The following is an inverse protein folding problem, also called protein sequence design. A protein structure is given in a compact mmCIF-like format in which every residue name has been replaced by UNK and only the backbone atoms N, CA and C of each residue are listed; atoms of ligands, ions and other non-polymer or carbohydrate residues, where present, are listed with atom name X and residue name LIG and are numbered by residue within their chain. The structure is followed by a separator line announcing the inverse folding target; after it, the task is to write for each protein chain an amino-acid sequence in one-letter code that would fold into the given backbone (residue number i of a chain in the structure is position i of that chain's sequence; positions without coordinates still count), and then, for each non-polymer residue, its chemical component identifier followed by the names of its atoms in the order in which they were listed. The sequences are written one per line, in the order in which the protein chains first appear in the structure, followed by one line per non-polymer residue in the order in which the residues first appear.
data_IF_336601215671
#
_entry.id   IF_336601215671
#
_cell.length_a   1.000
_cell.length_b   1.000
_cell.length_c   1.000
_cell.angle_alpha   90.00
_cell.angle_beta   90.00
_cell.angle_gamma   90.00
#
_symmetry.space_group_name_H-M   'P 1'
#
loop_
_entity.id
_entity.type
_entity.pdbx_description
1 polymer ?
#
# COMPACT_ATOMS: atom_id res chain seq x y z
N UNK A 1 57.56 -44.63 -6.95
CA UNK A 1 56.35 -44.07 -7.06
C UNK A 1 56.50 -43.89 -4.98
N UNK A 2 56.37 -42.29 -4.75
CA UNK A 2 56.67 -42.19 -3.21
C UNK A 2 55.07 -42.10 -2.66
N UNK A 3 54.57 -43.20 -2.57
CA UNK A 3 53.11 -43.68 -1.95
C UNK A 3 53.88 -44.36 -0.56
N UNK A 4 53.35 -44.26 0.81
CA UNK A 4 53.44 -44.89 1.90
C UNK A 4 52.10 -46.12 2.02
N UNK A 5 51.04 -45.81 1.14
CA UNK A 5 49.82 -46.57 0.95
C UNK A 5 49.65 -47.56 -0.26
N UNK A 6 49.01 -48.90 0.30
CA UNK A 6 49.16 -49.87 -0.33
C UNK A 6 48.16 -49.07 -2.00
N UNK A 7 46.90 -48.68 -1.62
CA UNK A 7 45.79 -48.51 -2.61
C UNK A 7 45.44 -46.81 -2.64
N UNK A 8 46.35 -45.75 -3.30
CA UNK A 8 45.86 -44.46 -3.17
C UNK A 8 44.32 -43.97 -3.41
N UNK A 9 43.64 -45.03 -4.03
CA UNK A 9 42.06 -44.04 -4.88
C UNK A 9 41.27 -44.72 -4.04
N UNK A 10 41.69 -45.93 -3.51
CA UNK A 10 40.44 -46.31 -2.05
C UNK A 10 41.04 -45.67 -0.84
N UNK A 11 41.99 -45.45 -0.17
CA UNK A 11 42.51 -44.35 0.45
C UNK A 11 41.64 -43.17 0.92
N UNK A 12 41.41 -42.35 -0.31
CA UNK A 12 40.99 -41.14 -0.99
C UNK A 12 39.15 -41.56 -0.17
N UNK A 13 38.52 -42.38 -1.13
CA UNK A 13 37.22 -42.80 -0.90
C UNK A 13 37.02 -42.52 0.52
N UNK A 14 37.24 -43.44 1.64
CA UNK A 14 37.13 -44.22 2.95
C UNK A 14 37.79 -42.40 3.67
N UNK A 15 38.82 -42.01 3.67
CA UNK A 15 38.69 -40.33 4.00
C UNK A 15 38.06 -39.58 4.05
N UNK A 16 37.67 -39.59 2.30
CA UNK A 16 36.23 -38.10 2.04
C UNK A 16 34.98 -38.96 2.83
N UNK A 17 34.94 -40.52 2.83
CA UNK A 17 33.60 -40.87 3.37
C UNK A 17 33.54 -40.43 5.00
N UNK A 18 34.54 -40.78 5.93
CA UNK A 18 35.01 -40.72 7.29
C UNK A 18 34.61 -38.89 7.64
N UNK A 19 34.97 -37.91 6.75
CA UNK A 19 35.19 -36.67 6.78
C UNK A 19 33.63 -36.26 6.41
N UNK A 20 33.13 -36.77 5.67
CA UNK A 20 31.60 -36.11 5.29
C UNK A 20 30.67 -36.77 6.20
N UNK A 21 30.92 -38.16 6.78
CA UNK A 21 30.17 -38.18 7.90
C UNK A 21 30.15 -37.76 8.91
N UNK A 22 31.17 -37.18 9.28
CA UNK A 22 31.43 -36.42 10.52
C UNK A 22 30.95 -34.99 10.46
N UNK A 23 31.31 -34.28 9.11
CA UNK A 23 30.68 -32.61 8.98
C UNK A 23 29.31 -32.92 8.89
N UNK A 24 28.45 -33.83 8.51
CA UNK A 24 27.32 -33.55 8.19
C UNK A 24 26.49 -34.02 8.98
N UNK A 25 26.95 -35.22 10.14
CA UNK A 25 26.47 -35.59 11.59
C UNK A 25 26.52 -34.42 12.85
N UNK A 26 27.37 -33.26 12.29
CA UNK A 26 27.74 -32.08 13.95
C UNK A 26 26.73 -31.50 13.04
N UNK A 27 25.60 -31.37 11.76
CA UNK A 27 25.32 -29.89 11.23
C UNK A 27 23.38 -30.21 10.96
N UNK A 28 23.32 -29.34 11.01
CA UNK A 28 21.09 -29.73 10.64
C UNK A 28 20.86 -29.72 9.21
N UNK A 29 20.05 -30.57 9.03
CA UNK A 29 20.04 -30.94 7.29
C UNK A 29 19.36 -29.76 6.39
N UNK A 30 18.88 -28.57 7.24
CA UNK A 30 17.97 -27.68 6.79
C UNK A 30 19.32 -26.94 5.96
N UNK A 31 20.43 -27.14 7.01
CA UNK A 31 22.18 -25.61 6.98
C UNK A 31 22.76 -26.16 5.78
N UNK A 32 22.39 -28.10 5.27
CA UNK A 32 23.32 -28.64 4.88
C UNK A 32 22.93 -28.43 3.51
N UNK A 33 21.44 -28.24 3.40
CA UNK A 33 20.59 -28.03 2.03
C UNK A 33 20.71 -26.48 1.67
N UNK A 34 20.33 -25.61 2.24
CA UNK A 34 20.42 -24.19 2.03
C UNK A 34 21.76 -23.17 1.40
N UNK A 35 22.44 -22.79 3.15
CA UNK A 35 23.80 -21.76 2.73
C UNK A 35 24.90 -22.35 3.32
N UNK A 36 24.83 -23.66 4.19
CA UNK A 36 26.02 -24.14 4.82
C UNK A 36 26.67 -24.93 3.87
N UNK A 37 26.45 -24.94 2.61
CA UNK A 37 27.26 -25.86 1.36
C UNK A 37 28.25 -25.96 0.83
N UNK A 38 28.51 -24.53 0.96
CA UNK A 38 30.00 -23.77 0.76
C UNK A 38 30.80 -23.53 2.09
N UNK A 39 30.74 -23.52 2.99
CA UNK A 39 31.43 -23.90 4.39
C UNK A 39 31.99 -25.28 4.40
N UNK A 40 30.80 -26.03 4.49
CA UNK A 40 30.72 -27.73 4.24
C UNK A 40 32.22 -28.24 3.32
N UNK A 41 31.78 -27.65 1.98
CA UNK A 41 32.74 -28.09 0.80
C UNK A 41 34.14 -27.34 1.49
N UNK A 42 34.49 -25.90 1.99
CA UNK A 42 35.49 -25.73 2.15
C UNK A 42 36.32 -26.55 3.37
N UNK A 43 35.17 -26.75 4.09
CA UNK A 43 36.03 -27.50 5.65
C UNK A 43 36.36 -28.93 5.01
N UNK A 44 35.35 -30.07 4.90
CA UNK A 44 35.92 -30.75 4.23
C UNK A 44 37.18 -31.04 3.29
N UNK A 45 36.84 -30.13 2.38
CA UNK A 45 38.39 -29.97 1.54
C UNK A 45 39.89 -29.82 2.56
N UNK A 46 39.29 -29.02 3.33
CA UNK A 46 40.90 -28.98 4.65
C UNK A 46 41.51 -30.07 5.28
N UNK A 47 39.92 -30.70 5.98
CA UNK A 47 40.43 -31.83 6.56
C UNK A 47 40.59 -32.91 5.77
N UNK A 48 39.89 -33.42 4.65
CA UNK A 48 40.56 -34.43 4.07
C UNK A 48 41.51 -33.72 3.52
N UNK A 49 42.37 -33.04 3.43
CA UNK A 49 43.70 -32.63 2.92
C UNK A 49 44.92 -32.71 4.27
N UNK A 50 44.50 -32.40 5.04
CA UNK A 50 44.79 -32.58 6.46
C UNK A 50 45.37 -34.20 6.82
N UNK A 51 44.22 -35.24 6.44
CA UNK A 51 43.95 -36.59 6.60
C UNK A 51 45.42 -36.82 5.54
N UNK A 52 44.96 -36.62 4.19
CA UNK A 52 45.78 -37.25 3.04
C UNK A 52 47.10 -37.09 3.50
N UNK A 53 48.16 -35.83 3.94
CA UNK A 53 49.03 -35.24 4.53
C UNK A 53 49.56 -36.31 5.41
N UNK A 54 48.75 -36.36 6.48
CA UNK A 54 49.34 -37.66 7.85
C UNK A 54 49.43 -38.64 7.13
N UNK A 55 48.79 -38.99 6.43
CA UNK A 55 49.01 -40.23 5.36
C UNK A 55 50.45 -40.40 5.04
N UNK A 56 50.90 -39.32 4.29
CA UNK A 56 51.90 -38.88 3.69
C UNK A 56 51.91 -39.63 1.92
N UNK A 57 50.50 -39.02 1.23
CA UNK A 57 49.70 -39.13 0.18
C UNK A 57 49.94 -38.48 -1.13
N UNK A 58 50.93 -37.87 -0.66
CA UNK A 58 51.34 -36.44 -1.76
C UNK A 58 50.35 -36.65 -2.89
N UNK A 59 48.84 -36.18 -2.48
CA UNK A 59 47.89 -35.64 -3.13
C UNK A 59 47.53 -34.42 -2.85
N UNK A 60 47.15 -33.52 -3.58
CA UNK A 60 46.57 -31.98 -3.69
C UNK A 60 45.31 -32.39 -4.06
N UNK A 61 44.22 -31.73 -2.94
CA UNK A 61 43.11 -31.88 -3.12
C UNK A 61 42.69 -30.16 -3.65
N UNK A 62 41.99 -30.03 -5.14
CA UNK A 62 41.36 -29.32 -5.47
C UNK A 62 40.26 -28.25 -5.46
N UNK A 63 39.60 -29.22 -4.89
CA UNK A 63 37.84 -28.70 -5.11
C UNK A 63 37.16 -30.43 -4.43
N UNK A 64 36.27 -29.90 -3.84
CA UNK A 64 35.06 -30.61 -3.20
C UNK A 64 33.69 -30.32 -3.41
N UNK A 65 32.81 -31.09 -4.38
CA UNK A 65 31.41 -30.68 -4.57
C UNK A 65 30.91 -31.78 -3.78
N UNK A 66 29.60 -31.24 -2.96
CA UNK A 66 28.38 -31.72 -2.57
C UNK A 66 27.20 -32.32 -3.28
N UNK A 67 27.61 -33.78 -3.60
CA UNK A 67 26.15 -34.03 -4.99
C UNK A 67 24.84 -33.49 -3.79
N UNK A 68 23.40 -33.46 -4.65
CA UNK A 68 22.38 -33.10 -4.23
C UNK A 68 22.11 -34.07 -2.90
N UNK A 69 21.74 -33.25 -1.87
CA UNK A 69 21.30 -34.42 -0.67
C UNK A 69 19.78 -34.52 -1.41
N UNK A 70 19.64 -35.62 -1.42
CA UNK A 70 17.74 -35.84 -1.45
C UNK A 70 17.56 -36.96 -0.57
N UNK A 71 16.05 -36.70 0.51
CA UNK A 71 15.88 -37.02 1.60
C UNK A 71 15.23 -38.37 1.02
N UNK A 72 15.46 -39.46 1.76
CA UNK A 72 14.93 -41.11 1.44
C UNK A 72 13.95 -41.23 1.47
N UNK A 73 13.21 -42.36 0.59
CA UNK A 73 11.67 -42.08 -0.10
C UNK A 73 10.71 -42.39 0.64
N UNK A 74 11.43 -42.91 2.12
CA UNK A 74 10.36 -43.42 3.14
C UNK A 74 10.18 -42.14 4.35
N UNK A 75 10.86 -41.04 4.03
CA UNK A 75 10.50 -39.78 5.08
C UNK A 75 10.24 -38.38 4.02
N UNK A 76 10.16 -38.94 2.73
CA UNK A 76 9.82 -37.79 1.85
C UNK A 76 8.28 -37.04 2.04
N UNK A 77 7.59 -37.91 2.40
CA UNK A 77 5.99 -37.14 2.35
C UNK A 77 6.46 -36.55 3.59
N UNK A 78 6.79 -36.89 4.74
CA UNK A 78 6.84 -36.09 5.87
C UNK A 78 7.07 -35.19 6.10
N UNK A 79 8.37 -34.55 5.43
CA UNK A 79 9.36 -33.68 5.20
C UNK A 79 8.32 -32.93 4.26
N UNK A 80 7.99 -33.01 3.06
CA UNK A 80 6.94 -32.21 2.41
C UNK A 80 6.10 -31.82 3.21
N UNK A 81 5.27 -32.41 3.85
CA UNK A 81 3.90 -32.09 4.77
C UNK A 81 4.98 -30.79 5.87
N UNK A 82 5.37 -31.06 6.65
CA UNK A 82 5.93 -29.86 7.43
C UNK A 82 6.70 -28.39 6.69
N UNK A 83 7.44 -28.64 5.48
CA UNK A 83 7.70 -27.69 4.89
C UNK A 83 6.22 -26.95 4.08
N UNK A 84 5.28 -27.46 3.84
CA UNK A 84 4.22 -27.02 3.43
C UNK A 84 3.26 -26.11 4.49
N UNK A 85 3.11 -27.34 6.05
CA UNK A 85 2.36 -26.06 6.66
C UNK A 85 3.60 -25.55 7.53
N UNK A 86 5.02 -25.09 7.35
CA UNK A 86 5.75 -23.69 7.53
C UNK A 86 5.64 -22.80 6.49
N UNK A 87 5.03 -23.12 4.92
CA UNK A 87 4.81 -22.24 4.20
C UNK A 87 3.28 -21.62 4.50
N UNK A 88 2.36 -22.09 4.84
CA UNK A 88 1.24 -22.27 5.28
C UNK A 88 0.84 -21.02 6.28
N UNK A 89 1.77 -21.71 7.19
CA UNK A 89 1.79 -20.45 8.52
C UNK A 89 2.54 -19.24 8.31
N UNK A 90 3.70 -19.40 7.36
CA UNK A 90 4.10 -17.66 6.62
C UNK A 90 3.23 -16.97 6.17
N UNK A 91 2.65 -18.00 5.08
CA UNK A 91 1.52 -17.21 4.31
C UNK A 91 0.53 -16.29 5.42
N UNK A 92 -0.46 -17.24 5.92
CA UNK A 92 -1.26 -16.69 6.75
C UNK A 92 -0.86 -15.55 7.81
N UNK A 93 0.66 -15.44 8.38
CA UNK A 93 1.15 -14.07 9.43
C UNK A 93 1.30 -13.11 8.93
N UNK A 94 1.70 -13.53 7.30
CA UNK A 94 1.79 -12.64 5.76
C UNK A 94 0.74 -11.49 5.50
N UNK A 95 -0.41 -12.62 5.35
CA UNK A 95 -1.45 -12.14 4.85
C UNK A 95 -2.44 -11.38 6.40
N UNK A 96 -2.17 -11.55 7.64
CA UNK A 96 -2.93 -11.11 8.39
C UNK A 96 -1.88 -9.61 8.70
N UNK A 97 -0.51 -9.73 8.50
CA UNK A 97 -0.12 -8.65 8.84
C UNK A 97 -0.43 -7.81 7.51
N UNK A 98 -0.51 -8.35 6.52
CA UNK A 98 -1.00 -6.77 4.70
C UNK A 98 -2.15 -6.77 5.43
N UNK A 99 -3.03 -7.53 6.02
CA UNK A 99 -4.52 -6.73 6.43
C UNK A 99 -4.40 -5.60 7.48
N UNK A 100 -4.02 -6.10 8.52
CA UNK A 100 -3.57 -4.90 9.55
C UNK A 100 -3.45 -3.96 9.36
N UNK A 101 -1.84 -3.60 7.93
CA UNK A 101 -1.50 -2.70 7.61
C UNK A 101 -1.94 -2.04 6.26
N UNK A 102 -3.28 -2.70 6.06
CA UNK A 102 -4.12 -1.43 4.91
C UNK A 102 -5.42 -1.29 5.73
N UNK A 103 -5.76 -1.61 6.54
CA UNK A 103 -7.08 -1.02 7.34
C UNK A 103 -6.69 -0.34 8.84
N UNK A 104 -5.66 -0.10 9.40
CA UNK A 104 -5.17 0.79 9.85
C UNK A 104 -4.78 1.99 9.47
N UNK A 105 -4.31 2.29 8.36
CA UNK A 105 -3.77 3.40 7.64
C UNK A 105 -4.61 4.33 7.15
N UNK A 106 -5.73 3.05 6.21
CA UNK A 106 -6.78 3.35 6.36
C UNK A 106 -8.07 4.02 6.82
N UNK A 107 -8.13 3.56 8.57
CA UNK A 107 -9.04 3.80 9.60
C UNK A 107 -8.46 5.52 10.01
N UNK A 108 -7.07 5.51 10.02
CA UNK A 108 -6.70 7.15 10.31
C UNK A 108 -6.63 8.04 9.27
N UNK A 109 -6.38 7.41 7.99
CA UNK A 109 -6.71 8.52 6.71
C UNK A 109 -7.97 9.28 6.53
N UNK A 110 -9.22 8.21 6.90
CA UNK A 110 -10.21 8.31 6.95
C UNK A 110 -10.83 9.39 8.38
N UNK A 111 -10.52 9.25 9.20
CA UNK A 111 -10.62 9.85 10.79
C UNK A 111 -10.03 11.78 10.33
N UNK A 112 -8.72 11.61 10.00
CA UNK A 112 -8.01 12.71 9.78
C UNK A 112 -8.65 13.35 8.56
N UNK A 113 -9.51 12.96 7.33
CA UNK A 113 -9.97 13.34 6.08
C UNK A 113 -11.12 14.39 7.05
N UNK A 114 -12.11 13.41 7.61
CA UNK A 114 -13.19 13.82 8.51
C UNK A 114 -12.87 15.14 9.44
N UNK A 115 -11.73 15.35 10.35
CA UNK A 115 -11.43 16.52 11.00
C UNK A 115 -10.79 17.37 10.15
N UNK A 116 -10.14 17.37 9.08
CA UNK A 116 -10.21 18.74 8.26
C UNK A 116 -10.78 18.96 6.91
N UNK A 117 -12.03 18.00 6.66
CA UNK A 117 -13.27 18.82 5.96
C UNK A 117 -14.13 19.51 6.99
N UNK A 118 -14.08 19.20 8.43
CA UNK A 118 -15.13 20.11 9.64
C UNK A 118 -13.85 21.03 9.97
N UNK A 119 -12.76 21.41 9.76
CA UNK A 119 -12.15 22.51 9.70
C UNK A 119 -12.20 23.21 8.73
N UNK A 120 -12.03 22.62 7.65
CA UNK A 120 -11.93 23.27 6.28
C UNK A 120 -13.22 23.81 6.19
N UNK A 121 -14.57 23.67 6.48
CA UNK A 121 -15.74 23.70 6.49
C UNK A 121 -15.88 25.09 7.72
N UNK A 122 -15.62 25.13 8.90
CA UNK A 122 -15.61 26.20 9.92
C UNK A 122 -14.91 27.50 9.52
N UNK A 123 -13.72 27.41 8.90
CA UNK A 123 -13.04 27.91 8.41
C UNK A 123 -14.10 28.97 7.13
N UNK A 124 -14.31 28.20 6.19
CA UNK A 124 -14.77 28.69 5.28
C UNK A 124 -16.30 29.70 5.44
N UNK A 125 -17.27 29.02 6.74
CA UNK A 125 -18.44 29.58 6.68
C UNK A 125 -17.93 30.60 7.64
N UNK A 126 -16.62 31.09 8.77
CA UNK A 126 -16.39 32.23 9.60
C UNK A 126 -16.01 33.02 8.45
N UNK A 127 -15.56 33.10 7.39
CA UNK A 127 -14.31 33.61 6.01
C UNK A 127 -15.67 34.29 5.14
N UNK A 128 -17.09 33.50 4.98
CA UNK A 128 -18.10 33.97 4.13
C UNK A 128 -18.84 34.90 5.14
N UNK A 129 -19.17 34.40 5.92
CA UNK A 129 -19.76 35.48 7.00
C UNK A 129 -18.99 36.65 7.26
N UNK A 130 -17.77 36.94 7.33
CA UNK A 130 -16.78 37.74 7.42
C UNK A 130 -16.73 38.72 6.25
N UNK A 131 -16.73 38.16 5.21
CA UNK A 131 -17.10 38.50 3.84
C UNK A 131 -18.28 39.30 3.32
N UNK A 132 -19.06 38.56 3.99
CA UNK A 132 -21.01 39.17 4.29
C UNK A 132 -20.72 40.09 4.81
N UNK A 133 -20.72 40.14 6.12
CA UNK A 133 -20.31 41.66 6.67
C UNK A 133 -19.74 42.49 6.60
N UNK A 134 -18.33 42.08 6.00
CA UNK A 134 -17.29 43.77 5.64
C UNK A 134 -18.33 43.99 3.96
N UNK A 135 -18.79 43.10 3.32
CA UNK A 135 -19.76 44.05 2.09
C UNK A 135 -21.10 44.27 2.33
N UNK A 136 -21.13 44.11 3.34
CA UNK A 136 -22.79 44.64 4.12
C UNK A 136 -22.31 46.33 4.41
N UNK A 137 -21.27 46.21 5.32
CA UNK A 137 -20.90 47.29 5.89
C UNK A 137 -20.26 48.86 4.79
N UNK A 138 -19.86 48.05 3.64
CA UNK A 138 -19.06 48.91 3.11
C UNK A 138 -20.29 49.20 2.38
N UNK A 139 -21.11 48.69 1.89
CA UNK A 139 -22.25 49.32 1.03
C UNK A 139 -23.39 50.24 2.19
N UNK A 140 -23.64 49.77 3.18
CA UNK A 140 -23.97 50.70 4.21
C UNK A 140 -23.66 52.31 4.53
N UNK A 141 -21.92 52.12 4.64
CA UNK A 141 -21.03 53.37 5.01
C UNK A 141 -21.73 54.54 3.40
N UNK A 142 -21.60 53.84 2.20
CA UNK A 142 -22.09 54.83 0.89
C UNK A 142 -23.59 55.22 0.87
N UNK A 143 -24.35 53.97 0.91
CA UNK A 143 -25.83 54.44 1.06
C UNK A 143 -26.12 55.65 2.07
N UNK A 144 -25.50 55.42 3.56
CA UNK A 144 -25.45 56.75 3.78
C UNK A 144 -25.12 58.18 3.54
N UNK A 145 -24.02 58.41 2.73
CA UNK A 145 -23.36 59.26 1.95
C UNK A 145 -24.52 59.80 1.21
N UNK A 146 -25.05 58.71 0.27
CA UNK A 146 -26.28 59.29 -0.78
C UNK A 146 -27.13 57.76 -1.01
N UNK A 147 -28.26 58.45 0.04
CA UNK A 147 -29.28 57.69 0.12
C UNK A 147 -30.46 57.08 -1.39
N UNK A 148 -30.49 57.94 -1.83
CA UNK A 148 -31.58 58.36 -3.11
C UNK A 148 -30.68 56.87 -4.76
N UNK A 149 -29.42 57.80 -4.58
CA UNK A 149 -28.71 56.92 -5.96
C UNK A 149 -28.21 55.48 -5.48
N UNK A 150 -28.31 55.34 -4.21
CA UNK A 150 -27.55 53.82 -3.94
C UNK A 150 -29.00 52.75 -3.81
N UNK A 151 -29.90 53.64 -3.46
CA UNK A 151 -31.13 52.82 -3.62
C UNK A 151 -31.26 52.39 -4.67
N UNK A 152 -31.73 52.87 -5.81
CA UNK A 152 -32.44 53.05 -7.27
C UNK A 152 -30.69 52.50 -7.63
N UNK A 153 -29.65 52.18 -7.32
CA UNK A 153 -28.73 51.70 -8.26
C UNK A 153 -28.79 50.11 -7.82
N UNK A 154 -28.91 49.96 -6.41
CA UNK A 154 -29.38 48.33 -6.17
C UNK A 154 -30.64 47.62 -6.22
N UNK A 155 -31.62 48.40 -7.01
CA UNK A 155 -32.96 48.03 -7.44
C UNK A 155 -32.97 47.98 -9.07
N UNK A 156 -31.80 48.50 -9.69
CA UNK A 156 -31.61 48.50 -11.05
C UNK A 156 -31.00 47.16 -11.28
N UNK A 157 -29.80 47.21 -10.59
CA UNK A 157 -28.31 46.12 -10.83
C UNK A 157 -29.47 44.95 -10.62
N UNK A 158 -30.32 44.69 -9.45
CA UNK A 158 -30.84 43.31 -8.61
C UNK A 158 -32.18 43.13 -9.86
N UNK A 159 -32.86 44.05 -10.46
CA UNK A 159 -33.75 43.73 -11.53
C UNK A 159 -33.10 43.03 -12.63
N UNK A 160 -31.47 44.03 -12.80
CA UNK A 160 -30.80 43.65 -14.30
C UNK A 160 -30.22 42.18 -13.93
N UNK A 161 -30.47 41.29 -12.84
CA UNK A 161 -29.97 40.54 -12.80
C UNK A 161 -30.81 39.02 -12.77
N UNK A 162 -32.06 39.47 -11.92
CA UNK A 162 -33.08 39.10 -12.35
C UNK A 162 -34.06 38.12 -13.59
N UNK A 163 -34.39 39.46 -14.23
CA UNK A 163 -35.25 39.84 -15.13
C UNK A 163 -34.75 38.74 -16.22
N UNK A 164 -33.12 38.30 -16.91
CA UNK A 164 -33.03 37.53 -17.71
C UNK A 164 -33.22 36.17 -17.32
N UNK A 165 -33.47 35.39 -15.78
CA UNK A 165 -33.56 34.27 -15.41
C UNK A 165 -35.53 34.35 -15.08
N UNK A 166 -36.24 35.07 -15.88
CA UNK A 166 -37.35 34.73 -15.56
C UNK A 166 -37.89 34.72 -17.01
N UNK A 167 -38.79 33.87 -17.20
CA UNK A 167 -39.56 32.92 -17.96
C UNK A 167 -40.49 33.61 -18.28
N UNK A 168 -41.22 34.56 -17.99
CA UNK A 168 -42.33 35.41 -18.34
C UNK A 168 -42.19 36.60 -17.84
N UNK A 169 -42.51 37.11 -18.49
CA UNK A 169 -42.26 38.92 -17.88
C UNK A 169 -43.45 39.73 -18.29
N UNK A 170 -44.54 40.24 -17.17
CA UNK A 170 -45.18 41.01 -17.68
C UNK A 170 -45.61 42.41 -17.18
N UNK A 171 -45.44 43.55 -17.80
CA UNK A 171 -45.14 44.66 -18.05
C UNK A 171 -46.23 45.08 -17.62
N UNK A 172 -47.52 46.23 -16.60
CA UNK A 172 -48.34 46.45 -16.52
C UNK A 172 -48.60 47.78 -16.18
N UNK A 173 -49.17 48.27 -16.78
CA UNK A 173 -49.23 50.21 -16.90
C UNK A 173 -50.00 50.52 -15.11
N UNK A 174 -49.68 51.03 -14.77
CA UNK A 174 -50.16 51.51 -13.43
C UNK A 174 -51.95 52.12 -13.61
N UNK A 175 -52.06 52.46 -14.70
CA UNK A 175 -53.27 52.90 -14.84
C UNK A 175 -54.62 52.03 -15.50
N UNK A 176 -54.05 50.80 -15.65
CA UNK A 176 -54.96 49.92 -15.41
C UNK A 176 -55.39 48.92 -14.39
N UNK A 177 -56.59 49.25 -14.14
CA UNK A 177 -57.04 48.67 -12.59
C UNK A 177 -57.41 46.97 -12.76
N UNK A 178 -57.66 46.35 -14.13
CA UNK A 178 -58.44 45.09 -13.79
C UNK A 178 -57.63 44.48 -14.95
N UNK A 179 -56.38 43.41 -14.75
CA UNK A 179 -55.70 42.38 -15.03
C UNK A 179 -56.55 40.84 -14.86
N UNK A 180 -57.54 40.65 -14.65
CA UNK A 180 -57.73 39.67 -14.21
C UNK A 180 -58.41 38.44 -15.49
N UNK A 181 -58.52 39.40 -16.40
CA UNK A 181 -59.08 38.60 -17.98
C UNK A 181 -58.19 38.36 -18.76
N UNK A 182 -57.43 38.68 -18.67
CA UNK A 182 -56.23 38.29 -19.32
C UNK A 182 -54.92 37.03 -18.78
N UNK A 183 -55.05 36.59 -18.10
CA UNK A 183 -54.29 35.29 -17.64
C UNK A 183 -56.03 34.62 -17.38
N UNK A 184 -55.24 33.68 -18.50
CA UNK A 184 -56.65 32.76 -19.16
C UNK A 184 -56.25 31.20 -17.75
N UNK A 185 -56.63 31.78 -16.34
CA UNK A 185 -55.99 30.91 -15.60
C UNK A 185 -57.39 29.63 -14.84
N UNK A 186 -58.41 29.74 -16.37
CA UNK A 186 -59.18 28.77 -16.43
C UNK A 186 -59.21 27.47 -17.21
N UNK A 187 -58.14 27.44 -18.50
CA UNK A 187 -57.84 26.01 -19.04
C UNK A 187 -56.36 25.33 -19.14
N UNK A 188 -55.69 25.96 -17.75
CA UNK A 188 -54.27 24.48 -17.91
C UNK A 188 -55.10 23.97 -15.85
N UNK A 189 -55.84 22.91 -16.68
CA UNK A 189 -56.33 21.94 -15.51
C UNK A 189 -55.30 21.27 -15.09
N UNK A 190 -55.03 21.04 -13.88
CA UNK A 190 -54.58 19.45 -13.21
C UNK A 190 -54.11 18.64 -13.87
N UNK A 191 -52.75 18.20 -14.35
CA UNK A 191 -52.42 17.07 -14.52
C UNK A 191 -51.10 17.19 -13.35
N UNK A 192 -51.84 15.36 -13.08
CA UNK A 192 -51.31 14.95 -11.99
C UNK A 192 -49.57 14.05 -11.88
#
# INVERSE_FOLDING_TARGET
YFFNVRNVRETIRVVSQAVMRTLIGDRSIDEVLTIGRIEIEQKAKDDIQKLLDNYKCGIDIQTVLLKGVNPPELVKDAFNAVNQALQIRDRIINEAEGQKNKILPAAEGKKEQVIKEAEGYKIRRINEATGDVKAFLAMYEEYKKAEDVTRRRLYLETMSRIIPNCEKLYIIDKDLQSILPIFGLNEEGVKK
#
